data_IF_586113577823
#
_entry.id   IF_586113577823
#
_cell.length_a   1.000
_cell.length_b   1.000
_cell.length_c   1.000
_cell.angle_alpha   90.00
_cell.angle_beta   90.00
_cell.angle_gamma   90.00
#
_symmetry.space_group_name_H-M   'P 1'
#
loop_
_entity.id
_entity.type
_entity.pdbx_description
1 polymer ?
#
# COMPACT_ATOMS: atom_id res chain seq x y z
N UNK A 1 -21.61 48.97 -6.23
CA UNK A 1 -22.63 48.39 -5.44
C UNK A 1 -23.51 47.43 -6.12
N UNK A 2 -23.26 45.88 -5.92
CA UNK A 2 -23.94 44.98 -6.19
C UNK A 2 -23.58 43.98 -6.34
N UNK A 3 -22.83 43.39 -4.92
CA UNK A 3 -22.57 42.16 -4.60
C UNK A 3 -23.55 40.95 -5.64
N UNK A 4 -23.09 40.46 -6.74
CA UNK A 4 -23.57 38.62 -7.42
C UNK A 4 -22.84 37.73 -6.77
N UNK A 5 -23.32 36.99 -6.38
CA UNK A 5 -23.30 35.87 -5.62
C UNK A 5 -23.51 34.93 -6.70
N UNK A 6 -22.57 34.38 -7.21
CA UNK A 6 -22.70 33.32 -8.19
C UNK A 6 -21.74 31.88 -8.02
N UNK A 7 -23.06 31.23 -7.12
CA UNK A 7 -22.34 29.93 -6.51
C UNK A 7 -22.74 29.14 -7.92
N UNK A 8 -21.53 28.92 -8.38
CA UNK A 8 -21.72 27.59 -9.21
C UNK A 8 -21.49 26.44 -8.76
N UNK A 9 -22.59 25.76 -8.75
CA UNK A 9 -22.49 24.31 -8.92
C UNK A 9 -21.76 24.21 -9.52
N UNK A 10 -20.76 23.53 -9.32
CA UNK A 10 -19.70 21.94 -9.44
C UNK A 10 -20.27 20.80 -9.11
N UNK A 11 -20.99 20.23 -10.49
CA UNK A 11 -21.69 18.70 -10.01
C UNK A 11 -20.70 17.89 -10.26
N UNK A 12 -20.57 17.32 -9.49
CA UNK A 12 -19.04 16.57 -8.87
C UNK A 12 -19.95 15.10 -9.55
N UNK A 13 -19.54 15.23 -10.88
CA UNK A 13 -19.94 14.06 -11.67
C UNK A 13 -18.45 12.79 -10.83
N UNK A 14 -19.07 12.04 -10.11
CA UNK A 14 -18.26 11.27 -9.77
C UNK A 14 -18.32 10.16 -10.15
N UNK A 15 -18.16 9.89 -11.60
CA UNK A 15 -18.59 8.79 -12.68
C UNK A 15 -17.55 7.49 -11.29
N UNK A 16 -18.77 6.80 -10.80
CA UNK A 16 -18.33 5.85 -9.91
C UNK A 16 -18.33 4.67 -10.99
N UNK A 17 -16.97 4.65 -11.33
CA UNK A 17 -16.58 3.41 -11.97
C UNK A 17 -16.75 2.09 -10.98
N UNK A 18 -18.33 1.61 -11.63
CA UNK A 18 -18.15 -0.03 -10.73
C UNK A 18 -17.66 -1.05 -11.91
N UNK A 19 -16.10 -0.74 -10.99
CA UNK A 19 -15.59 -2.29 -10.89
C UNK A 19 -16.71 -3.60 -10.56
N UNK A 20 -17.20 -3.85 -11.52
CA UNK A 20 -17.83 -5.42 -11.31
C UNK A 20 -17.36 -6.70 -11.43
N UNK A 21 -16.74 -6.77 -10.40
CA UNK A 21 -15.80 -7.91 -9.67
C UNK A 21 -16.39 -9.11 -10.52
N UNK A 22 -15.49 -9.62 -11.48
CA UNK A 22 -15.75 -11.25 -11.72
C UNK A 22 -16.09 -11.86 -10.45
N UNK A 23 -16.53 -12.30 -9.68
CA UNK A 23 -15.99 -13.48 -8.46
C UNK A 23 -16.55 -14.13 -9.57
N UNK A 24 -15.62 -15.44 -9.79
CA UNK A 24 -15.68 -16.52 -10.27
C UNK A 24 -16.13 -17.39 -9.04
N UNK A 25 -17.38 -17.97 -8.71
CA UNK A 25 -18.35 -18.69 -7.85
C UNK A 25 -17.69 -20.13 -8.25
N UNK A 26 -16.54 -20.40 -7.16
CA UNK A 26 -16.52 -22.14 -7.59
C UNK A 26 -17.98 -22.42 -7.17
N UNK A 27 -18.21 -23.47 -7.78
CA UNK A 27 -19.20 -24.42 -7.69
C UNK A 27 -18.56 -25.68 -6.73
N UNK A 28 -18.93 -25.53 -5.43
CA UNK A 28 -18.48 -26.93 -4.45
C UNK A 28 -19.38 -27.71 -4.10
N UNK A 29 -19.27 -28.73 -4.33
CA UNK A 29 -20.14 -29.85 -3.32
C UNK A 29 -21.31 -29.34 -2.31
N UNK A 30 -22.50 -30.17 -3.08
CA UNK A 30 -23.61 -30.29 -2.44
C UNK A 30 -23.41 -31.21 -0.93
N UNK A 31 -23.59 -31.49 -0.05
CA UNK A 31 -23.91 -32.79 0.76
C UNK A 31 -25.18 -33.17 1.02
N UNK A 32 -25.90 -34.16 0.73
CA UNK A 32 -26.98 -34.64 0.40
C UNK A 32 -26.81 -34.64 2.48
N UNK A 33 -28.41 -34.12 2.69
CA UNK A 33 -28.67 -34.47 4.01
C UNK A 33 -29.06 -35.96 4.54
N UNK A 34 -28.36 -36.29 5.75
CA UNK A 34 -29.32 -37.06 6.76
C UNK A 34 -29.93 -36.22 8.50
N UNK A 35 -31.32 -36.54 7.79
CA UNK A 35 -32.17 -35.66 9.34
C UNK A 35 -32.21 -37.23 9.94
N UNK A 36 -31.99 -36.62 11.14
CA UNK A 36 -32.24 -37.31 12.67
C UNK A 36 -32.65 -36.77 13.88
N UNK A 37 -34.08 -36.23 14.31
CA UNK A 37 -34.39 -36.43 15.43
C UNK A 37 -33.66 -35.86 16.71
N UNK A 38 -34.18 -35.10 17.09
CA UNK A 38 -34.66 -34.31 18.51
C UNK A 38 -34.16 -35.48 19.92
N UNK A 39 -33.50 -35.08 21.12
CA UNK A 39 -33.49 -35.27 22.35
C UNK A 39 -32.98 -34.51 22.77
N UNK A 40 -33.67 -33.36 23.32
CA UNK A 40 -33.47 -33.07 25.13
C UNK A 40 -32.58 -33.76 26.00
N UNK A 41 -31.62 -33.58 27.02
CA UNK A 41 -31.39 -33.82 28.08
C UNK A 41 -30.50 -32.72 28.49
N UNK A 42 -31.29 -31.99 29.43
CA UNK A 42 -30.67 -31.13 30.83
C UNK A 42 -29.42 -31.95 31.56
N UNK A 43 -28.02 -31.80 31.66
CA UNK A 43 -27.94 -32.36 32.93
C UNK A 43 -26.11 -30.99 33.46
N UNK A 44 -26.80 -30.17 34.38
CA UNK A 44 -26.00 -29.81 35.58
C UNK A 44 -24.26 -30.02 35.35
N UNK A 45 -23.65 -28.47 35.75
CA UNK A 45 -22.57 -28.09 36.05
C UNK A 45 -22.11 -29.19 37.21
N UNK A 46 -20.65 -29.48 37.38
CA UNK A 46 -19.83 -29.70 38.19
C UNK A 46 -18.29 -29.19 37.97
N UNK A 47 -17.94 -28.19 39.07
CA UNK A 47 -16.82 -27.46 39.13
C UNK A 47 -16.01 -28.97 39.49
N UNK A 48 -14.55 -28.82 38.93
CA UNK A 48 -13.22 -29.30 39.46
C UNK A 48 -12.18 -28.88 39.15
N UNK A 49 -11.93 -28.19 40.30
CA UNK A 49 -10.37 -27.10 40.29
C UNK A 49 -9.04 -28.39 40.10
N UNK A 50 -8.22 -28.04 39.50
CA UNK A 50 -7.03 -28.52 39.22
C UNK A 50 -6.14 -28.42 40.36
N UNK A 51 -5.28 -28.53 40.88
CA UNK A 51 -4.34 -29.19 42.21
C UNK A 51 -3.02 -29.15 41.75
N UNK A 52 -2.22 -28.26 41.38
CA UNK A 52 -0.77 -27.95 40.87
C UNK A 52 0.34 -28.32 42.23
N UNK A 53 -0.19 -29.03 42.67
CA UNK A 53 0.97 -29.48 43.93
C UNK A 53 1.22 -30.69 43.96
N UNK A 54 2.06 -31.10 42.92
CA UNK A 54 3.31 -32.58 42.56
C UNK A 54 4.16 -32.52 41.26
N UNK A 55 5.30 -31.53 41.79
CA UNK A 55 6.51 -31.59 41.10
C UNK A 55 7.86 -31.62 41.85
N UNK A 56 8.06 -32.04 42.12
CA UNK A 56 9.34 -32.24 43.11
C UNK A 56 9.63 -33.79 42.49
N UNK A 57 11.39 -33.51 42.45
CA UNK A 57 12.55 -34.79 42.33
C UNK A 57 12.58 -35.59 41.73
N UNK A 58 13.44 -35.76 40.33
CA UNK A 58 14.40 -36.60 40.26
C UNK A 58 14.90 -36.12 39.29
N UNK A 59 16.85 -36.11 39.64
CA UNK A 59 17.89 -35.81 39.36
C UNK A 59 18.48 -37.18 38.73
N UNK A 60 18.53 -37.31 37.39
CA UNK A 60 19.90 -38.23 37.24
C UNK A 60 20.61 -38.09 36.30
N UNK A 61 21.76 -37.58 35.92
CA UNK A 61 22.37 -37.70 34.52
C UNK A 61 23.00 -39.10 34.08
N UNK A 62 23.30 -39.22 32.66
CA UNK A 62 23.94 -39.47 31.92
C UNK A 62 23.29 -40.42 31.22
N UNK A 63 22.90 -40.23 30.06
CA UNK A 63 22.72 -41.58 28.64
C UNK A 63 23.11 -40.87 27.46
N UNK A 64 24.41 -40.57 26.64
CA UNK A 64 24.51 -40.59 25.47
C UNK A 64 23.85 -41.28 24.56
N UNK A 65 23.18 -41.29 23.92
CA UNK A 65 22.48 -41.85 22.97
C UNK A 65 23.00 -41.71 21.46
N UNK A 66 24.13 -42.43 21.36
CA UNK A 66 24.98 -42.98 19.74
C UNK A 66 23.47 -43.60 18.60
N UNK A 67 23.67 -42.21 17.32
CA UNK A 67 22.34 -42.14 16.58
C UNK A 67 23.71 -42.07 15.12
N UNK A 68 24.12 -43.45 15.13
CA UNK A 68 25.08 -43.81 14.29
C UNK A 68 24.76 -45.26 13.96
N UNK A 69 23.53 -45.20 13.07
CA UNK A 69 23.25 -46.22 12.20
C UNK A 69 22.08 -46.34 11.35
N UNK A 70 21.48 -46.41 10.44
CA UNK A 70 20.56 -46.89 9.19
C UNK A 70 21.23 -46.79 8.00
N UNK A 71 21.33 -48.00 7.54
CA UNK A 71 22.32 -49.06 6.62
C UNK A 71 20.53 -48.95 6.11
N UNK A 72 20.92 -48.75 5.03
CA UNK A 72 19.42 -48.82 3.94
C UNK A 72 19.96 -50.35 3.16
N UNK A 73 19.02 -51.55 3.31
CA UNK A 73 19.03 -52.73 3.03
C UNK A 73 18.18 -52.32 1.60
N UNK A 74 18.78 -52.78 0.16
CA UNK A 74 18.11 -52.47 -0.66
C UNK A 74 17.85 -54.14 -0.93
N UNK A 75 16.66 -54.33 -0.86
CA UNK A 75 15.75 -55.53 -1.34
C UNK A 75 14.83 -55.09 -2.41
N UNK A 76 15.12 -55.64 -3.83
CA UNK A 76 14.42 -55.57 -5.19
C UNK A 76 13.42 -56.80 -5.02
N UNK A 77 11.81 -56.38 -4.92
CA UNK A 77 11.04 -57.05 -5.77
C UNK A 77 9.99 -56.85 -6.42
N UNK A 78 10.07 -57.14 -7.40
CA UNK A 78 9.04 -57.08 -8.55
C UNK A 78 8.04 -57.80 -8.17
N UNK A 79 6.80 -57.24 -8.00
CA UNK A 79 5.09 -57.44 -8.41
C UNK A 79 4.83 -56.43 -9.17
N UNK A 80 3.99 -57.05 -10.09
CA UNK A 80 3.10 -55.96 -11.08
C UNK A 80 1.31 -55.77 -10.18
N UNK A 81 1.47 -55.24 -10.20
CA UNK A 81 -0.14 -54.76 -9.53
C UNK A 81 -0.63 -53.33 -10.10
N UNK A 82 -1.35 -53.32 -11.33
CA UNK A 82 -1.99 -52.02 -11.84
C UNK A 82 -3.31 -51.50 -10.85
N UNK A 83 -3.04 -50.71 -10.00
CA UNK A 83 -3.98 -50.00 -9.09
C UNK A 83 -3.67 -48.59 -9.12
N UNK A 84 -4.69 -47.43 -9.98
CA UNK A 84 -4.28 -46.22 -10.42
C UNK A 84 -5.01 -45.41 -9.51
N UNK A 85 -4.52 -45.02 -8.08
CA UNK A 85 -4.20 -44.08 -7.35
C UNK A 85 -3.70 -42.75 -8.06
N UNK A 86 -4.50 -42.19 -8.80
CA UNK A 86 -3.90 -41.03 -9.03
C UNK A 86 -3.51 -40.18 -7.72
N UNK A 87 -2.21 -40.24 -7.88
CA UNK A 87 -1.70 -39.38 -6.81
C UNK A 87 -2.02 -37.98 -7.15
N UNK A 88 -2.95 -37.18 -6.73
CA UNK A 88 -3.19 -35.92 -6.81
C UNK A 88 -1.60 -35.01 -6.12
N UNK A 89 -0.57 -34.79 -7.08
CA UNK A 89 0.67 -34.27 -6.80
C UNK A 89 0.05 -32.77 -6.60
N UNK A 90 -0.24 -32.53 -4.92
CA UNK A 90 -0.28 -31.59 -4.32
C UNK A 90 0.96 -30.31 -4.76
N UNK A 91 0.60 -29.36 -5.65
CA UNK A 91 1.24 -28.43 -6.14
C UNK A 91 1.65 -27.81 -5.15
N UNK A 92 2.78 -27.84 -4.35
CA UNK A 92 3.41 -26.84 -3.34
C UNK A 92 3.62 -25.45 -3.67
N UNK A 93 3.58 -25.11 -5.26
CA UNK A 93 3.80 -23.57 -5.42
C UNK A 93 2.61 -23.29 -4.82
N UNK A 94 1.12 -23.80 -4.79
CA UNK A 94 0.27 -23.16 -4.25
C UNK A 94 0.43 -22.80 -2.85
N UNK A 95 0.92 -23.59 -2.04
CA UNK A 95 0.48 -23.65 -0.79
C UNK A 95 1.68 -22.75 0.09
N UNK A 96 3.34 -21.88 -0.63
CA UNK A 96 3.76 -21.32 -0.52
C UNK A 96 4.33 -20.36 -1.69
N UNK A 97 3.17 -18.79 -1.50
CA UNK A 97 3.25 -17.99 -2.38
C UNK A 97 2.74 -18.01 -3.68
N UNK A 98 2.05 -19.09 -4.18
CA UNK A 98 1.70 -18.76 -5.59
C UNK A 98 0.10 -18.22 -5.55
N UNK A 99 -0.45 -17.74 -4.95
CA UNK A 99 -1.60 -17.29 -4.76
C UNK A 99 -1.58 -15.49 -4.89
N UNK A 100 -2.55 -15.02 -6.23
CA UNK A 100 -2.61 -13.76 -6.24
C UNK A 100 -3.55 -13.20 -5.02
N UNK A 101 -3.10 -12.10 -4.86
CA UNK A 101 -3.73 -11.04 -3.65
C UNK A 101 -4.14 -9.86 -4.50
N UNK A 102 -4.91 -9.10 -4.20
CA UNK A 102 -5.47 -7.62 -4.94
C UNK A 102 -5.58 -6.85 -3.88
N UNK A 103 -5.15 -5.59 -3.71
CA UNK A 103 -5.61 -4.76 -2.78
C UNK A 103 -5.90 -3.15 -3.57
N UNK A 104 -6.78 -2.62 -3.21
CA UNK A 104 -7.30 -1.18 -4.05
C UNK A 104 -7.31 -0.18 -2.55
N UNK A 105 -6.71 0.85 -2.76
CA UNK A 105 -6.74 1.80 -1.69
C UNK A 105 -7.49 3.23 -2.48
N UNK A 106 -7.80 3.81 -1.95
CA UNK A 106 -8.52 5.45 -2.57
C UNK A 106 -8.59 6.10 -1.68
N UNK A 107 -7.87 7.65 -1.81
CA UNK A 107 -7.71 8.55 -1.06
C UNK A 107 -8.30 9.43 -1.24
N UNK A 108 -8.91 10.54 -0.18
CA UNK A 108 -9.36 11.98 -1.21
C UNK A 108 -9.30 12.99 0.30
N UNK A 109 -8.53 13.75 -0.12
CA UNK A 109 -8.12 14.68 1.65
C UNK A 109 -8.67 16.06 0.72
N UNK A 110 -9.44 17.36 1.22
CA UNK A 110 -9.47 18.18 1.66
C UNK A 110 -8.49 19.20 2.29
N UNK A 111 -7.20 19.93 1.84
CA UNK A 111 -6.22 20.25 2.52
C UNK A 111 -6.38 21.94 2.54
N UNK A 112 -6.52 22.61 3.50
CA UNK A 112 -6.10 24.12 3.91
C UNK A 112 -4.94 24.44 4.10
N UNK A 113 -4.55 25.66 3.46
CA UNK A 113 -2.91 26.03 3.60
C UNK A 113 -3.02 27.59 4.87
N UNK A 114 -2.42 28.10 4.89
CA UNK A 114 -2.37 29.06 6.18
C UNK A 114 -3.19 30.47 5.63
N UNK A 115 -3.55 30.95 4.43
CA UNK A 115 -4.07 31.61 3.63
C UNK A 115 -5.55 31.20 3.73
N UNK A 116 -5.75 29.91 3.76
CA UNK A 116 -7.47 29.63 4.16
C UNK A 116 -7.63 29.23 2.29
N UNK A 117 -6.40 28.82 1.94
CA UNK A 117 -7.00 28.32 0.06
C UNK A 117 -6.73 26.87 0.43
N UNK A 118 -7.75 26.39 -0.24
CA UNK A 118 -8.17 24.73 -0.50
C UNK A 118 -7.53 23.91 -1.55
N UNK A 119 -7.27 22.90 -1.40
CA UNK A 119 -6.78 21.89 -2.60
C UNK A 119 -7.35 20.60 -2.29
N UNK A 120 -7.96 19.98 -3.09
CA UNK A 120 -8.09 18.90 -3.27
C UNK A 120 -7.37 17.54 -3.65
N UNK A 121 -6.65 16.88 -2.72
CA UNK A 121 -5.87 15.56 -3.29
C UNK A 121 -6.42 14.54 -3.58
N UNK A 122 -6.04 13.98 -4.16
CA UNK A 122 -7.02 12.22 -4.63
C UNK A 122 -6.01 11.68 -4.82
N UNK A 123 -5.76 9.94 -4.56
CA UNK A 123 -4.92 9.38 -4.70
C UNK A 123 -5.50 7.74 -5.26
N UNK A 124 -4.67 6.76 -6.01
CA UNK A 124 -5.19 5.86 -6.08
C UNK A 124 -4.35 5.05 -6.03
N UNK A 125 -4.48 3.58 -5.83
CA UNK A 125 -3.40 2.67 -5.58
C UNK A 125 -3.81 1.50 -5.67
N UNK A 126 -3.76 0.49 -6.74
CA UNK A 126 -3.68 -0.85 -7.20
C UNK A 126 -2.68 -1.67 -7.10
N UNK A 127 -2.69 -2.48 -6.08
CA UNK A 127 -1.60 -3.79 -6.05
C UNK A 127 -2.24 -4.84 -6.62
N UNK A 128 -1.66 -5.81 -7.53
CA UNK A 128 -1.80 -6.66 -7.61
C UNK A 128 -0.58 -7.71 -7.97
N UNK A 129 -1.14 -9.26 -7.49
CA UNK A 129 0.34 -9.92 -7.72
C UNK A 129 0.70 -10.87 -7.04
N UNK A 130 1.40 -11.97 -6.56
CA UNK A 130 2.28 -12.66 -5.68
C UNK A 130 2.34 -12.22 -4.70
N UNK A 131 3.18 -13.13 -3.43
CA UNK A 131 4.19 -12.58 -2.45
C UNK A 131 5.80 -12.00 -3.61
N UNK A 132 6.14 -12.42 -4.59
CA UNK A 132 7.49 -12.56 -5.28
C UNK A 132 7.41 -11.45 -6.08
N UNK A 133 5.83 -11.73 -6.87
CA UNK A 133 5.79 -10.74 -7.94
C UNK A 133 4.75 -9.85 -8.02
N UNK A 134 4.16 -8.24 -8.34
CA UNK A 134 3.45 -7.62 -7.97
C UNK A 134 3.50 -6.47 -8.72
N UNK A 135 2.39 -6.51 -9.44
CA UNK A 135 1.88 -5.11 -9.94
C UNK A 135 1.42 -4.39 -9.44
N UNK A 136 2.35 -3.01 -9.07
CA UNK A 136 1.92 -1.72 -8.81
C UNK A 136 1.06 -0.39 -9.55
N UNK A 137 -0.24 -0.16 -9.61
CA UNK A 137 -0.63 1.16 -10.10
C UNK A 137 -1.15 2.37 -9.53
N UNK A 138 -0.44 3.36 -9.12
CA UNK A 138 -0.36 4.01 -8.50
C UNK A 138 -1.09 5.93 -9.52
N UNK A 139 -1.94 6.12 -8.63
CA UNK A 139 -2.34 7.39 -9.57
C UNK A 139 -2.68 8.41 -8.21
N UNK A 140 -2.39 9.65 -8.74
CA UNK A 140 -2.81 11.09 -7.69
C UNK A 140 -2.98 12.21 -8.75
N UNK A 141 -3.99 12.91 -7.92
CA UNK A 141 -4.69 14.73 -9.04
C UNK A 141 -4.62 15.18 -7.32
N UNK A 142 -4.20 16.36 -7.80
CA UNK A 142 -4.16 17.31 -7.07
C UNK A 142 -4.73 18.57 -7.65
N UNK A 143 -5.50 18.96 -7.20
CA UNK A 143 -6.60 20.20 -7.92
C UNK A 143 -7.00 21.79 -6.78
N UNK A 144 -6.00 22.31 -6.72
CA UNK A 144 -6.17 23.85 -5.63
C UNK A 144 -7.42 24.75 -6.37
N UNK A 145 -7.91 25.33 -5.82
CA UNK A 145 -8.94 26.75 -5.78
C UNK A 145 -8.79 27.46 -7.32
N UNK A 146 -9.46 27.38 -8.13
CA UNK A 146 -8.94 28.31 -9.07
C UNK A 146 -7.59 27.70 -10.01
N UNK A 147 -7.41 26.66 -10.01
CA UNK A 147 -6.83 25.91 -11.15
C UNK A 147 -6.86 25.16 -11.19
N UNK A 148 -6.35 24.11 -12.69
CA UNK A 148 -6.56 22.92 -12.89
C UNK A 148 -5.93 21.73 -12.54
N UNK A 149 -6.59 20.26 -12.31
CA UNK A 149 -5.88 19.50 -11.69
C UNK A 149 -4.90 19.14 -12.50
N UNK A 150 -3.58 18.88 -11.58
CA UNK A 150 -2.69 18.14 -12.08
C UNK A 150 -2.68 16.80 -11.56
N UNK A 151 -2.14 15.79 -12.83
CA UNK A 151 -2.38 14.08 -12.57
C UNK A 151 -1.29 13.34 -12.76
N UNK A 152 -0.52 12.45 -11.54
CA UNK A 152 0.09 11.71 -11.85
C UNK A 152 0.07 10.16 -12.07
N UNK A 153 0.48 9.15 -13.15
CA UNK A 153 0.26 7.99 -12.84
C UNK A 153 1.54 7.47 -13.27
N UNK A 154 1.46 6.17 -12.20
CA UNK A 154 2.60 5.60 -12.32
C UNK A 154 2.30 3.71 -12.11
N UNK A 155 3.24 3.22 -13.69
CA UNK A 155 2.76 1.50 -13.54
C UNK A 155 4.31 1.18 -13.24
N UNK A 156 4.29 0.07 -12.21
CA UNK A 156 5.51 -0.27 -11.64
C UNK A 156 5.71 -1.97 -10.98
N UNK A 157 6.47 -2.53 -11.92
CA UNK A 157 6.36 -3.90 -11.76
C UNK A 157 7.50 -4.41 -10.29
N UNK A 158 7.06 -4.78 -9.25
CA UNK A 158 7.63 -4.62 -7.69
C UNK A 158 8.30 -6.81 -8.08
N UNK A 159 9.26 -6.62 -7.98
CA UNK A 159 10.11 -8.15 -7.13
C UNK A 159 10.82 -7.95 -5.98
N UNK A 160 10.70 -8.92 -5.13
CA UNK A 160 10.40 -9.41 -3.65
C UNK A 160 12.19 -9.40 -3.97
N UNK A 161 13.19 -9.06 -3.37
CA UNK A 161 14.49 -8.82 -2.96
C UNK A 161 14.53 -9.37 -1.66
N UNK A 162 14.24 -9.25 -0.47
CA UNK A 162 14.51 -9.60 0.30
C UNK A 162 13.23 -9.64 1.88
N UNK A 163 13.28 -10.13 2.51
CA UNK A 163 11.89 -10.20 3.91
C UNK A 163 11.18 -9.23 3.80
N UNK A 164 11.89 -8.19 3.65
CA UNK A 164 10.36 -6.69 3.91
C UNK A 164 10.96 -5.61 2.56
N UNK A 165 11.65 -6.07 1.66
CA UNK A 165 12.09 -5.16 0.56
C UNK A 165 11.60 -5.89 -0.95
N UNK A 166 10.88 -4.87 -1.86
CA UNK A 166 10.80 -4.98 -3.21
C UNK A 166 11.23 -4.36 -3.92
N UNK A 167 12.52 -4.46 -4.70
CA UNK A 167 12.51 -3.94 -5.69
C UNK A 167 11.34 -3.97 -6.59
N UNK A 168 11.19 -2.30 -7.49
CA UNK A 168 10.52 -1.46 -8.44
C UNK A 168 11.22 -0.86 -9.38
N UNK A 169 10.91 -1.12 -10.58
CA UNK A 169 11.33 -0.86 -12.01
C UNK A 169 9.49 -0.55 -12.86
N UNK A 170 9.58 0.96 -13.32
CA UNK A 170 8.57 1.36 -14.18
C UNK A 170 8.37 2.35 -14.89
N UNK A 171 7.46 3.22 -15.16
CA UNK A 171 7.25 4.45 -15.75
C UNK A 171 6.16 5.14 -14.94
N UNK A 172 6.41 6.93 -14.97
CA UNK A 172 5.61 7.44 -14.42
C UNK A 172 5.02 8.62 -15.76
N UNK A 173 3.84 8.84 -16.25
CA UNK A 173 3.27 9.58 -16.43
C UNK A 173 2.55 10.60 -15.58
N UNK A 174 3.27 11.94 -16.22
CA UNK A 174 2.75 13.70 -15.40
C UNK A 174 2.32 14.50 -16.26
N UNK A 175 0.75 15.06 -15.50
CA UNK A 175 0.29 16.25 -16.63
C UNK A 175 -0.31 17.15 -15.93
N UNK A 176 0.39 18.31 -16.82
CA UNK A 176 0.19 19.50 -15.72
C UNK A 176 -0.24 20.08 -17.08
N UNK A 177 -1.66 20.86 -17.07
CA UNK A 177 -2.30 21.16 -17.96
C UNK A 177 -2.62 22.86 -17.90
N UNK A 178 -1.82 23.49 -16.37
CA UNK A 178 -1.49 25.07 -16.47
C UNK A 178 -0.39 25.30 -17.19
N UNK A 179 0.41 24.17 -17.77
CA UNK A 179 1.52 24.63 -19.16
C UNK A 179 1.06 25.02 -20.03
N UNK A 180 1.52 25.71 -20.62
CA UNK A 180 1.39 26.34 -22.28
C UNK A 180 1.93 24.94 -22.90
N UNK A 181 3.36 24.66 -22.71
CA UNK A 181 3.96 23.44 -23.37
C UNK A 181 4.30 22.60 -22.27
N UNK A 182 4.71 21.25 -22.91
CA UNK A 182 5.30 20.03 -22.29
C UNK A 182 4.32 20.11 -20.97
N UNK A 183 3.18 19.70 -21.13
CA UNK A 183 1.98 19.65 -20.19
C UNK A 183 2.34 18.08 -19.85
N UNK A 184 2.35 16.79 -20.63
CA UNK A 184 2.71 15.62 -20.16
C UNK A 184 4.12 15.22 -20.07
N UNK A 185 4.45 14.47 -19.61
CA UNK A 185 5.65 14.03 -19.03
C UNK A 185 5.48 12.35 -18.93
N UNK A 186 6.79 11.57 -19.16
CA UNK A 186 6.79 9.94 -19.17
C UNK A 186 8.17 10.26 -18.41
N UNK A 187 8.31 9.53 -17.14
CA UNK A 187 9.67 9.50 -16.53
C UNK A 187 9.97 8.00 -16.19
N UNK A 188 11.05 7.41 -16.63
CA UNK A 188 11.51 6.33 -16.12
C UNK A 188 11.74 5.89 -14.42
N UNK A 189 10.88 4.98 -13.62
CA UNK A 189 11.00 4.77 -12.27
C UNK A 189 12.25 3.40 -12.00
N UNK A 190 12.98 3.57 -10.87
CA UNK A 190 13.48 2.62 -10.21
C UNK A 190 13.76 2.68 -8.74
N UNK A 191 13.02 2.09 -7.74
CA UNK A 191 12.71 2.10 -6.69
C UNK A 191 13.12 1.25 -5.82
N UNK A 192 12.86 1.19 -4.72
CA UNK A 192 12.46 0.38 -3.77
C UNK A 192 11.53 0.29 -3.00
N UNK A 193 10.10 -0.43 -2.47
CA UNK A 193 9.21 0.00 -1.35
C UNK A 193 9.61 -1.28 -0.63
N UNK A 194 9.38 -0.94 0.33
CA UNK A 194 9.30 -2.18 1.97
C UNK A 194 8.94 -1.16 3.18
N UNK A 195 9.65 -2.36 3.95
CA UNK A 195 9.56 -2.02 5.42
C UNK A 195 10.81 -1.52 5.90
N UNK A 196 11.07 -0.27 6.19
CA UNK A 196 12.28 -0.17 7.22
C UNK A 196 12.24 0.04 8.51
N UNK A 197 13.55 -0.12 9.46
CA UNK A 197 13.92 -0.18 11.09
C UNK A 197 12.35 0.35 11.49
N UNK A 198 12.26 -0.20 12.65
CA UNK A 198 10.72 0.70 13.41
C UNK A 198 9.66 0.31 12.56
N UNK A 199 9.19 -0.60 11.64
CA UNK A 199 8.23 -0.66 10.41
C UNK A 199 7.67 0.57 10.01
N UNK A 200 8.81 1.42 9.68
CA UNK A 200 8.47 2.52 8.65
C UNK A 200 7.88 1.98 7.27
N UNK A 201 7.06 2.41 6.71
CA UNK A 201 6.61 1.79 5.57
C UNK A 201 7.07 2.83 4.53
N UNK A 202 8.20 2.16 3.28
CA UNK A 202 8.93 3.40 2.89
C UNK A 202 8.83 2.97 1.34
N UNK A 203 8.67 4.33 0.53
CA UNK A 203 8.75 3.98 -0.55
C UNK A 203 9.65 4.77 -1.29
N UNK A 204 11.28 4.51 -1.97
CA UNK A 204 11.89 5.74 -2.62
C UNK A 204 12.79 5.19 -4.12
N UNK A 205 12.13 6.30 -4.69
CA UNK A 205 11.83 6.29 -6.32
C UNK A 205 13.39 7.22 -6.73
N UNK A 206 14.49 6.83 -7.98
CA UNK A 206 14.89 7.49 -8.82
C UNK A 206 13.91 7.64 -10.36
N UNK A 207 13.62 8.97 -10.82
CA UNK A 207 13.05 9.16 -11.88
C UNK A 207 13.52 9.74 -12.48
N UNK A 208 14.22 9.08 -13.89
CA UNK A 208 14.70 9.70 -15.09
C UNK A 208 13.52 9.90 -16.23
N UNK A 209 13.52 11.21 -16.31
CA UNK A 209 12.93 11.99 -17.53
C UNK A 209 14.09 12.27 -19.03
N UNK A 210 12.77 13.11 -19.84
CA UNK A 210 13.35 14.10 -20.84
C UNK A 210 14.79 15.09 -20.21
N UNK A 211 15.41 16.03 -20.64
CA UNK A 211 15.80 16.99 -20.77
C UNK A 211 16.71 16.91 -19.56
N UNK A 212 17.12 15.67 -19.55
CA UNK A 212 18.67 15.53 -18.61
C UNK A 212 17.75 15.28 -16.96
N UNK A 213 16.36 15.65 -16.57
CA UNK A 213 15.78 15.25 -15.36
C UNK A 213 16.40 14.31 -14.95
N UNK A 214 16.90 14.35 -13.87
CA UNK A 214 16.83 13.27 -12.77
C UNK A 214 16.45 13.92 -11.16
N UNK A 215 15.76 12.96 -10.49
CA UNK A 215 14.72 13.26 -9.96
C UNK A 215 15.01 12.33 -8.68
N UNK A 216 14.98 12.56 -7.37
CA UNK A 216 14.21 11.08 -5.99
C UNK A 216 13.24 11.93 -5.14
N UNK A 217 12.50 11.00 -5.04
CA UNK A 217 11.35 10.68 -4.08
C UNK A 217 11.77 9.71 -2.42
N UNK A 218 11.40 10.36 -1.52
CA UNK A 218 11.04 9.08 -0.24
C UNK A 218 9.99 9.68 0.15
N UNK A 219 9.00 8.43 0.33
CA UNK A 219 7.84 8.84 1.13
C UNK A 219 7.93 7.39 1.96
N UNK A 220 7.41 8.47 3.30
CA UNK A 220 8.02 7.13 4.92
C UNK A 220 6.71 7.71 5.43
N UNK A 221 6.24 6.21 6.23
CA UNK A 221 5.00 6.91 6.98
C UNK A 221 4.99 5.36 8.10
N UNK A 222 4.36 5.88 9.33
CA UNK A 222 4.46 4.42 10.37
C UNK A 222 2.84 4.64 11.02
N UNK A 223 2.18 3.55 10.80
CA UNK A 223 0.97 3.22 11.60
C UNK A 223 1.00 2.83 12.86
N UNK A 224 0.68 3.81 14.10
CA UNK A 224 0.87 3.77 15.30
C UNK A 224 -0.50 3.35 15.93
N UNK A 225 -1.05 2.73 16.48
CA UNK A 225 -2.22 2.15 16.95
C UNK A 225 -2.51 2.71 18.36
N UNK A 226 -3.23 3.62 18.22
CA UNK A 226 -3.39 4.27 20.14
C UNK A 226 -4.60 3.58 20.45
N UNK A 227 -5.59 2.82 19.92
CA UNK A 227 -6.57 1.92 20.21
C UNK A 227 -6.47 0.97 19.21
N UNK A 228 -7.60 0.20 19.20
CA UNK A 228 -7.97 -0.88 17.77
C UNK A 228 -8.52 -0.08 16.98
N UNK A 229 -8.88 0.93 16.79
CA UNK A 229 -10.06 1.82 15.79
C UNK A 229 -9.09 3.21 15.45
N UNK A 230 -8.22 3.34 16.43
CA UNK A 230 -8.01 5.10 16.21
C UNK A 230 -6.14 4.90 16.12
N UNK A 231 -5.70 4.99 14.66
CA UNK A 231 -4.84 5.19 14.44
C UNK A 231 -4.07 6.82 14.36
N UNK A 232 -2.87 6.52 14.53
CA UNK A 232 -1.73 7.82 14.49
C UNK A 232 -0.92 7.70 13.36
N UNK A 233 -0.53 8.09 12.27
CA UNK A 233 0.19 8.04 10.87
C UNK A 233 1.23 9.31 11.23
N UNK A 234 2.57 9.61 11.51
CA UNK A 234 3.31 10.27 11.03
C UNK A 234 3.34 10.02 9.75
N UNK A 235 3.86 11.07 8.84
CA UNK A 235 4.91 10.76 7.78
C UNK A 235 5.60 11.78 7.42
N UNK A 236 6.56 11.01 6.05
CA UNK A 236 7.47 12.32 5.88
C UNK A 236 7.30 12.17 4.23
N UNK A 237 7.56 13.07 3.10
CA UNK A 237 7.82 13.03 2.12
C UNK A 237 8.79 13.98 1.60
N UNK A 238 9.90 13.63 0.90
CA UNK A 238 10.62 14.36 0.27
C UNK A 238 11.06 14.49 -1.00
N UNK A 239 11.09 15.20 -1.92
CA UNK A 239 11.44 15.09 -2.86
C UNK A 239 12.71 15.89 -3.71
N UNK A 240 13.86 15.49 -4.14
CA UNK A 240 15.06 15.88 -4.70
C UNK A 240 15.14 15.95 -5.88
N UNK A 241 15.74 17.43 -6.78
CA UNK A 241 15.83 17.49 -8.45
C UNK A 241 17.62 17.10 -8.43
N UNK A 242 18.35 16.50 -8.87
CA UNK A 242 19.72 16.72 -9.08
C UNK A 242 19.55 17.25 -10.38
N UNK A 243 19.40 17.38 -11.27
CA UNK A 243 18.61 18.04 -12.97
C UNK A 243 17.65 18.22 -13.19
N UNK A 244 17.59 19.18 -13.49
CA UNK A 244 16.31 19.38 -14.87
C UNK A 244 16.48 20.73 -15.74
N UNK A 245 16.69 20.21 -16.75
CA UNK A 245 16.60 21.42 -18.44
C UNK A 245 15.47 21.71 -18.58
N UNK A 246 14.65 20.96 -18.22
CA UNK A 246 13.18 20.99 -19.03
C UNK A 246 12.57 22.63 -19.08
N UNK A 247 11.68 23.06 -19.85
CA UNK A 247 11.30 24.69 -19.99
C UNK A 247 10.52 24.79 -18.70
N UNK A 248 9.85 24.39 -18.00
CA UNK A 248 9.55 24.41 -16.35
C UNK A 248 10.41 23.42 -15.57
N UNK A 249 11.77 24.06 -15.69
CA UNK A 249 12.80 23.33 -14.55
C UNK A 249 12.74 23.58 -13.49
N UNK A 250 12.80 23.16 -12.69
CA UNK A 250 12.59 22.91 -10.91
C UNK A 250 14.22 22.94 -10.58
N UNK A 251 14.40 24.28 -9.47
CA UNK A 251 15.86 24.08 -8.57
C UNK A 251 16.18 23.03 -8.15
N UNK A 252 17.64 22.64 -8.61
CA UNK A 252 18.27 21.76 -8.17
C UNK A 252 18.30 21.75 -6.38
N UNK A 253 18.64 20.02 -6.04
CA UNK A 253 18.34 20.30 -4.61
C UNK A 253 17.10 19.72 -3.83
N UNK A 254 16.93 20.22 -2.59
CA UNK A 254 15.80 19.62 -1.84
C UNK A 254 14.75 20.24 -2.71
N UNK A 255 13.92 20.28 -3.28
CA UNK A 255 12.43 21.12 -4.45
C UNK A 255 11.74 20.63 -3.05
N UNK A 256 10.84 19.57 -2.38
CA UNK A 256 9.91 19.48 -1.39
C UNK A 256 10.13 19.06 -0.53
N UNK A 257 9.39 19.26 0.70
CA UNK A 257 9.63 18.41 2.07
C UNK A 257 7.87 18.43 2.37
N UNK A 258 7.47 17.42 2.94
CA UNK A 258 6.13 17.71 3.82
C UNK A 258 6.18 17.17 4.90
N UNK A 259 5.83 17.26 5.81
CA UNK A 259 6.12 15.93 7.03
C UNK A 259 4.83 16.46 8.36
N UNK A 260 4.03 15.39 8.65
CA UNK A 260 3.25 15.62 9.15
C UNK A 260 2.56 14.26 10.06
N UNK A 261 1.10 14.65 10.72
CA UNK A 261 0.84 13.50 11.04
C UNK A 261 -1.01 13.33 11.28
N UNK A 262 -1.58 12.33 10.33
CA UNK A 262 -2.78 11.64 10.14
C UNK A 262 -3.09 11.43 10.84
N UNK A 263 -4.32 11.45 11.67
CA UNK A 263 -5.31 10.49 12.88
C UNK A 263 -5.98 10.50 12.13
N UNK A 264 -6.71 8.77 11.78
CA UNK A 264 -7.59 8.30 11.43
C UNK A 264 -8.66 7.49 11.93
N UNK A 265 -9.58 7.10 12.02
CA UNK A 265 -10.44 6.14 12.64
C UNK A 265 -10.77 5.30 11.75
N UNK A 266 -10.78 3.67 11.71
CA UNK A 266 -11.31 3.00 11.25
C UNK A 266 -12.77 2.67 11.72
N UNK A 267 -13.59 3.20 10.96
CA UNK A 267 -14.96 2.63 10.54
C UNK A 267 -15.40 1.44 10.83
N UNK A 268 -14.82 1.18 9.86
CA UNK A 268 -14.38 -0.22 9.13
C UNK A 268 -12.78 -0.58 8.47
N UNK A 269 -12.91 -1.33 8.17
CA UNK A 269 -11.36 -1.79 7.43
C UNK A 269 -11.41 -1.29 6.29
N UNK A 270 -12.43 -0.88 5.48
CA UNK A 270 -12.88 -0.52 4.17
C UNK A 270 -13.12 0.96 4.16
N UNK A 271 -13.50 1.56 5.48
CA UNK A 271 -13.39 3.03 5.36
C UNK A 271 -12.96 3.98 6.54
N UNK A 272 -11.93 4.65 5.99
CA UNK A 272 -11.50 5.30 7.30
C UNK A 272 -11.34 6.62 7.35
N UNK A 273 -12.42 7.49 7.66
CA UNK A 273 -12.12 9.31 7.80
C UNK A 273 -10.74 9.39 8.27
N UNK A 274 -10.13 10.86 8.13
CA UNK A 274 -9.04 11.11 9.21
C UNK A 274 -9.15 12.60 9.29
N UNK A 275 -8.27 12.87 9.71
CA UNK A 275 -7.59 14.72 9.87
C UNK A 275 -6.13 14.12 9.67
N UNK A 276 -5.68 15.24 8.88
CA UNK A 276 -4.30 15.77 8.72
C UNK A 276 -3.80 16.78 9.51
N UNK A 277 -2.71 17.15 9.80
CA UNK A 277 -1.77 18.19 9.99
C UNK A 277 -0.68 18.23 9.62
N UNK A 278 0.35 19.22 8.69
CA UNK A 278 1.61 19.01 8.35
C UNK A 278 2.33 19.96 7.95
N UNK A 279 3.53 20.19 7.87
CA UNK A 279 4.25 21.26 7.62
C UNK A 279 5.26 21.10 5.82
N UNK A 280 5.14 21.70 5.32
CA UNK A 280 5.57 21.83 4.23
C UNK A 280 6.39 22.76 3.52
N UNK A 281 7.47 22.60 2.96
CA UNK A 281 8.45 23.40 1.99
C UNK A 281 8.80 23.22 0.98
N UNK A 282 8.17 24.52 -0.05
CA UNK A 282 8.59 24.11 -1.73
C UNK A 282 9.20 25.10 -1.77
N UNK A 283 10.73 24.32 -2.52
CA UNK A 283 12.02 25.17 -2.99
C UNK A 283 11.20 26.60 -4.15
N UNK A 284 10.49 26.24 -4.90
CA UNK A 284 9.80 26.83 -6.34
C UNK A 284 11.05 26.61 -7.50
N UNK A 285 10.56 27.28 -8.55
CA UNK A 285 10.94 27.10 -9.73
C UNK A 285 12.13 27.74 -10.05
N UNK A 286 13.03 27.12 -11.02
CA UNK A 286 14.09 28.06 -12.03
C UNK A 286 13.56 28.82 -13.22
N UNK A 287 14.39 29.98 -13.15
CA UNK A 287 13.74 30.82 -14.38
C UNK A 287 14.27 29.72 -15.44
N UNK A 288 13.35 30.69 -16.50
CA UNK A 288 13.54 29.84 -17.59
C UNK A 288 12.89 31.02 -19.01
N UNK A 289 12.74 30.48 -19.91
CA UNK A 289 12.00 31.77 -21.24
C UNK A 289 10.52 31.06 -20.87
N UNK A 290 10.25 30.08 -20.31
CA UNK A 290 8.86 29.90 -20.16
C UNK A 290 8.32 30.20 -18.65
N UNK A 291 8.93 30.78 -17.74
CA UNK A 291 8.49 30.68 -16.23
C UNK A 291 9.27 31.26 -15.54
N UNK A 292 8.87 32.10 -14.75
CA UNK A 292 9.82 33.35 -13.92
C UNK A 292 9.97 32.04 -12.53
N UNK A 293 11.05 32.85 -12.19
CA UNK A 293 11.71 32.42 -10.96
C UNK A 293 10.42 32.62 -9.89
N UNK A 294 10.85 31.55 -8.94
CA UNK A 294 9.65 31.68 -7.62
C UNK A 294 10.85 31.85 -6.70
N UNK A 295 9.80 32.39 -5.55
CA UNK A 295 10.51 31.83 -3.91
C UNK A 295 10.60 30.49 -3.48
N UNK A 296 11.17 30.15 -2.62
CA UNK A 296 10.98 29.10 -1.77
C UNK A 296 9.58 29.43 -0.73
N UNK A 297 8.97 28.28 -0.53
CA UNK A 297 7.68 29.10 0.22
C UNK A 297 7.37 27.62 1.14
N UNK A 298 7.10 28.18 2.53
CA UNK A 298 6.56 26.91 3.36
C UNK A 298 5.37 27.55 4.25
N UNK A 299 4.75 26.30 4.96
CA UNK A 299 3.61 26.80 5.57
C UNK A 299 2.79 25.10 6.43
N UNK A 300 2.16 25.91 7.27
CA UNK A 300 1.20 24.68 7.57
C UNK A 300 0.36 24.09 6.55
N UNK A 301 -0.53 22.85 6.28
CA UNK A 301 -1.49 22.51 5.73
C UNK A 301 -2.59 21.95 6.90
N UNK A 302 -3.78 21.93 6.46
CA UNK A 302 -4.52 21.37 7.21
C UNK A 302 -5.84 20.76 7.08
N UNK A 303 -6.03 19.47 7.10
CA UNK A 303 -7.32 18.72 6.21
C UNK A 303 -7.69 17.49 6.46
N UNK A 304 -9.25 17.06 5.73
CA UNK A 304 -9.32 16.14 6.27
C UNK A 304 -10.01 15.44 5.43
N UNK A 305 -9.96 13.76 5.32
CA UNK A 305 -10.06 13.43 4.14
C UNK A 305 -10.83 11.77 4.52
N UNK A 306 -10.77 10.95 3.09
CA UNK A 306 -11.48 9.71 3.62
C UNK A 306 -10.76 8.71 2.34
N UNK A 307 -9.96 7.51 3.58
CA UNK A 307 -9.56 6.23 2.81
C UNK A 307 -10.61 5.32 2.47
N UNK A 308 -10.59 4.93 1.50
CA UNK A 308 -11.08 3.25 1.22
C UNK A 308 -9.87 2.05 1.14
N UNK A 309 -10.28 1.18 1.26
CA UNK A 309 -9.68 -0.16 1.11
C UNK A 309 -10.51 -1.23 0.95
N UNK A 310 -10.41 -1.65 -0.15
CA UNK A 310 -10.94 -3.12 -1.16
C UNK A 310 -9.59 -4.12 -1.02
#
# INVERSE_FOLDING_TARGET
MRIINLFSKSVLNISLLSVSGLAIAHEGHQLQGVTNAITESTTTMSNSSMDHSKMNSMENPNQTVDHSQHQMDAEQSNDSANTGLSHDTHDHRKEHGGQVYQRVTIDNAWMLDEDGKGTLDSSFELRVGTDENKLFIKGSSSKAESSKAEYDLSALYSRNIAAFWDVQAGVRYSDNPERETDQERVDAALGLHGLAQYFFETDAYLYFGQDSRVAFSLETSRDLLLTQKLILQPYLDINVVFSDDSRYAKKSGLNSMTTGLETRYEITKKVMPYVSVAYTYSKGNKETQWQTATDSENGWLYGAGLRLRF
#
